data_IF_485483792365
#
_entry.id   IF_485483792365
#
_cell.length_a   1.000
_cell.length_b   1.000
_cell.length_c   1.000
_cell.angle_alpha   90.00
_cell.angle_beta   90.00
_cell.angle_gamma   90.00
#
_symmetry.space_group_name_H-M   'P 1'
#
loop_
_entity.id
_entity.type
_entity.pdbx_description
1 polymer ?
#
# COMPACT_ATOMS: atom_id res chain seq x y z
N UNK A 1 4.08 13.47 5.63
CA UNK A 1 4.03 11.60 4.97
C UNK A 1 2.43 11.12 4.96
N UNK A 2 1.39 11.78 5.78
CA UNK A 2 0.19 11.24 5.09
C UNK A 2 -0.69 12.16 4.20
N UNK A 3 0.31 13.64 3.50
CA UNK A 3 0.21 13.86 2.40
C UNK A 3 0.64 13.34 0.97
N UNK A 4 2.06 12.93 1.39
CA UNK A 4 2.89 12.25 0.22
C UNK A 4 1.75 10.76 0.32
N UNK A 5 1.95 10.22 1.63
CA UNK A 5 0.77 9.08 1.07
C UNK A 5 -0.55 9.16 0.24
N UNK A 6 -1.46 9.81 0.18
CA UNK A 6 -2.50 10.85 -0.36
C UNK A 6 -2.02 11.20 -1.97
N UNK A 7 -1.21 11.61 -2.18
CA UNK A 7 -0.61 12.03 -3.39
C UNK A 7 -0.15 11.08 -4.06
N UNK A 8 0.52 10.35 -3.40
CA UNK A 8 1.61 8.95 -4.76
C UNK A 8 -0.19 7.89 -4.65
N UNK A 9 -0.88 7.84 -3.95
CA UNK A 9 -2.18 7.10 -4.39
C UNK A 9 -2.76 7.29 -4.91
N UNK A 10 -3.12 8.56 -5.59
CA UNK A 10 -3.75 9.00 -6.45
C UNK A 10 -2.80 9.24 -7.61
N UNK A 11 -1.85 8.85 -7.64
CA UNK A 11 -0.75 9.11 -8.80
C UNK A 11 -1.10 7.81 -9.65
N UNK A 12 -0.85 7.04 -8.49
CA UNK A 12 -0.29 5.58 -8.89
C UNK A 12 -1.75 4.80 -9.53
N UNK A 13 -2.88 5.10 -8.47
CA UNK A 13 -4.15 4.39 -8.60
C UNK A 13 -5.18 5.24 -8.97
N UNK A 14 -5.34 6.25 -8.94
CA UNK A 14 -6.54 7.16 -9.38
C UNK A 14 -7.34 7.74 -8.46
N UNK A 15 -7.09 6.76 -7.12
CA UNK A 15 -7.71 6.63 -6.10
C UNK A 15 -7.87 8.21 -5.04
N UNK A 16 -8.98 8.88 -4.21
CA UNK A 16 -8.69 9.98 -3.73
C UNK A 16 -9.03 9.58 -1.97
N UNK A 17 -8.27 9.63 -1.08
CA UNK A 17 -8.26 9.30 -0.01
C UNK A 17 -7.56 9.99 1.11
N UNK A 18 -8.38 9.70 2.22
CA UNK A 18 -7.36 10.68 3.87
C UNK A 18 -6.54 9.60 4.15
N UNK A 19 -5.19 9.91 4.25
CA UNK A 19 -4.21 9.35 5.45
C UNK A 19 -4.77 9.41 6.77
N UNK A 20 -4.87 8.26 7.40
CA UNK A 20 -6.06 8.31 9.01
C UNK A 20 -4.60 7.76 10.38
N UNK A 21 -3.50 6.85 10.04
CA UNK A 21 -3.05 6.41 11.03
C UNK A 21 -1.21 6.17 9.90
N UNK A 22 -0.49 5.93 11.11
CA UNK A 22 0.52 4.98 10.39
C UNK A 22 0.29 3.29 11.00
N UNK A 23 0.80 2.37 10.16
CA UNK A 23 0.27 1.08 10.12
C UNK A 23 1.94 0.94 10.99
N UNK A 24 2.86 1.26 10.25
CA UNK A 24 4.43 1.08 10.30
C UNK A 24 5.15 1.71 9.55
N UNK A 25 6.37 1.48 10.04
CA UNK A 25 7.35 2.09 9.42
C UNK A 25 8.99 1.23 9.64
N UNK A 26 9.20 1.01 8.23
CA UNK A 26 10.34 -0.14 8.30
C UNK A 26 11.81 0.20 7.15
N UNK A 27 12.91 -0.38 7.55
CA UNK A 27 13.87 -0.10 6.20
C UNK A 27 13.86 -1.65 5.43
N UNK A 28 14.18 -1.02 4.45
CA UNK A 28 14.34 -1.49 2.93
C UNK A 28 15.86 -1.43 2.45
N UNK A 29 16.81 -2.42 3.35
CA UNK A 29 18.27 -2.30 2.70
C UNK A 29 18.57 -3.20 1.25
N UNK A 30 18.84 -3.07 0.78
CA UNK A 30 19.51 -4.06 -0.58
C UNK A 30 21.05 -3.87 -0.23
N UNK A 31 22.10 -5.14 -0.48
CA UNK A 31 23.05 -4.95 -0.36
C UNK A 31 23.67 -5.90 -1.16
N UNK A 32 25.07 -5.68 -2.03
CA UNK A 32 25.91 -6.03 -3.33
C UNK A 32 26.11 -7.78 -2.36
N UNK A 33 26.55 -8.75 -3.28
CA UNK A 33 26.92 -9.72 -2.94
C UNK A 33 28.54 -9.66 -1.66
N UNK A 34 29.14 -8.34 -2.17
CA UNK A 34 30.05 -8.03 -1.06
C UNK A 34 29.95 -7.40 -0.01
N UNK A 35 28.25 -7.45 0.22
CA UNK A 35 28.22 -6.48 1.49
C UNK A 35 28.11 -5.25 1.76
N UNK A 36 28.58 -4.26 0.57
CA UNK A 36 28.00 -2.99 -0.08
C UNK A 36 26.99 -2.45 0.37
N UNK A 37 26.74 -1.61 0.58
CA UNK A 37 25.40 -0.71 0.39
C UNK A 37 24.64 -0.21 -0.40
N UNK A 38 23.92 -0.74 -1.18
CA UNK A 38 23.18 -0.33 -2.44
C UNK A 38 22.13 0.55 -2.25
N UNK A 39 21.21 0.03 -1.85
CA UNK A 39 20.50 0.88 -1.45
C UNK A 39 19.07 0.72 -0.09
N UNK A 40 18.95 1.91 0.50
CA UNK A 40 18.35 1.91 2.10
C UNK A 40 17.25 2.77 1.68
N UNK A 41 16.21 2.30 1.90
CA UNK A 41 14.79 3.20 2.02
C UNK A 41 14.24 3.16 3.29
N UNK A 42 13.69 3.99 4.35
CA UNK A 42 12.47 3.98 4.87
C UNK A 42 11.32 4.03 4.11
N UNK A 43 10.19 2.80 4.05
CA UNK A 43 9.01 2.73 4.33
C UNK A 43 8.15 2.57 4.92
N UNK A 44 7.22 4.00 5.14
CA UNK A 44 6.12 4.42 5.81
C UNK A 44 4.78 4.09 5.46
N UNK A 45 3.91 2.68 6.01
CA UNK A 45 2.85 2.14 5.75
C UNK A 45 2.01 3.54 6.01
N UNK A 46 1.09 4.32 5.35
CA UNK A 46 -0.20 4.88 5.83
C UNK A 46 -1.74 4.07 5.57
N UNK A 47 -2.58 3.84 6.47
CA UNK A 47 -3.80 3.59 6.36
C UNK A 47 -4.78 4.91 5.98
N UNK A 48 -4.87 4.78 4.62
CA UNK A 48 -5.72 5.19 3.72
C UNK A 48 -7.29 5.04 4.12
N UNK A 49 -8.23 5.92 3.95
CA UNK A 49 -9.79 5.84 3.76
C UNK A 49 -10.37 6.81 2.57
N UNK A 50 -10.77 6.03 1.64
CA UNK A 50 -11.68 7.18 0.41
C UNK A 50 -12.37 7.28 0.83
N UNK A 51 -12.86 8.75 0.11
CA UNK A 51 -13.92 10.00 0.48
C UNK A 51 -15.36 9.50 0.08
N UNK A 52 -15.07 8.06 -0.78
CA UNK A 52 -16.76 7.52 -1.27
C UNK A 52 -16.75 6.08 -0.95
N UNK A 53 -17.77 5.50 -0.74
CA UNK A 53 -17.55 3.97 -0.59
C UNK A 53 -16.94 2.90 -1.00
N UNK A 54 -16.20 2.32 -1.11
CA UNK A 54 -15.14 1.24 -2.12
C UNK A 54 -15.60 0.92 -3.37
N UNK A 55 -17.00 0.22 -2.97
CA UNK A 55 -17.24 -0.04 -4.71
C UNK A 55 -18.16 1.30 -5.17
N UNK A 56 -17.79 2.59 -4.86
CA UNK A 56 -17.61 3.57 -5.98
C UNK A 56 -16.65 4.30 -6.33
N UNK A 57 -15.45 3.50 -5.65
CA UNK A 57 -14.42 3.68 -6.03
C UNK A 57 -13.72 3.56 -8.05
N UNK A 58 -13.28 4.02 -8.64
CA UNK A 58 -12.89 3.90 -9.94
C UNK A 58 -11.17 3.38 -10.09
N UNK A 59 -10.67 2.49 -9.50
CA UNK A 59 -9.32 2.34 -9.73
C UNK A 59 -8.72 2.17 -11.37
N UNK A 60 -7.14 3.07 -11.28
CA UNK A 60 -6.56 3.53 -12.68
C UNK A 60 -5.66 3.19 -12.27
N UNK A 61 -4.50 2.52 -13.39
CA UNK A 61 -3.43 2.59 -13.04
C UNK A 61 -2.88 3.56 -13.58
N UNK A 62 -1.79 4.44 -13.09
CA UNK A 62 -1.14 5.81 -13.32
C UNK A 62 0.15 5.29 -12.95
N UNK A 63 1.11 6.59 -13.33
CA UNK A 63 2.65 7.05 -13.44
C UNK A 63 3.31 5.47 -13.80
N UNK A 64 4.10 4.91 -12.75
CA UNK A 64 4.82 3.78 -12.86
C UNK A 64 3.87 2.24 -12.64
N UNK A 65 2.69 2.75 -12.49
CA UNK A 65 1.58 0.82 -12.12
C UNK A 65 1.24 1.23 -13.39
N UNK A 66 1.54 -0.43 -13.82
CA UNK A 66 0.90 -0.85 -14.57
C UNK A 66 -0.56 -1.50 -14.81
N UNK A 67 -0.66 -1.91 -13.20
CA UNK A 67 -2.30 -2.29 -13.33
C UNK A 67 -3.28 -2.10 -11.80
N UNK A 68 -4.21 -2.14 -11.60
CA UNK A 68 -4.27 -1.65 -9.86
C UNK A 68 -5.80 -2.68 -9.87
N UNK A 69 -5.89 -3.25 -8.63
CA UNK A 69 -6.64 -4.19 -8.57
C UNK A 69 -7.06 -3.84 -6.58
N UNK A 70 -8.36 -4.50 -6.38
CA UNK A 70 -8.41 -4.27 -5.44
C UNK A 70 -7.78 -6.11 -4.93
N UNK A 71 -7.30 -6.33 -3.58
CA UNK A 71 -7.06 -7.91 -3.08
C UNK A 71 -7.83 -7.79 -1.90
N UNK A 72 -8.12 -9.18 -1.31
CA UNK A 72 -8.31 -9.17 0.21
C UNK A 72 -6.76 -10.13 0.88
N UNK A 73 -7.05 -10.63 2.15
CA UNK A 73 -5.52 -10.63 2.95
C UNK A 73 -5.00 -12.76 2.13
N UNK A 74 -6.37 -12.93 1.69
CA UNK A 74 -6.30 -14.27 0.92
C UNK A 74 -5.47 -14.33 -0.64
N UNK A 75 -6.05 -13.12 -1.16
CA UNK A 75 -5.58 -12.88 -3.17
C UNK A 75 -3.70 -12.88 -2.65
N UNK A 76 -3.75 -12.00 -1.40
CA UNK A 76 -2.42 -11.06 -1.11
C UNK A 76 -1.67 -12.76 -0.88
N UNK A 77 -2.01 -13.25 -0.41
CA UNK A 77 -1.13 -14.76 -0.02
C UNK A 77 -1.22 -15.36 -1.05
N UNK A 78 -2.05 -15.64 -1.96
CA UNK A 78 -1.78 -16.60 -3.10
C UNK A 78 -0.73 -15.81 -3.93
N UNK A 79 -0.23 -14.37 -4.32
CA UNK A 79 0.50 -13.92 -5.04
C UNK A 79 1.82 -14.53 -4.46
N UNK A 80 2.21 -14.65 -3.17
CA UNK A 80 3.66 -15.27 -2.87
C UNK A 80 4.74 -14.67 -3.44
N UNK A 81 5.58 -14.58 -3.65
CA UNK A 81 7.05 -13.76 -4.14
C UNK A 81 6.35 -13.08 -5.14
N UNK A 82 5.67 -12.56 -5.86
CA UNK A 82 5.50 -11.68 -6.88
C UNK A 82 4.47 -10.17 -5.79
N UNK A 83 4.34 -10.55 -4.73
CA UNK A 83 3.98 -10.01 -3.69
C UNK A 83 5.30 -9.04 -3.12
N UNK A 84 5.07 -7.65 -2.47
CA UNK A 84 6.15 -7.26 -1.42
C UNK A 84 6.13 -8.28 -0.41
N UNK A 85 7.34 -8.31 0.04
CA UNK A 85 7.94 -9.32 0.90
C UNK A 85 6.78 -9.19 2.22
N UNK A 86 6.25 -8.06 2.49
CA UNK A 86 5.49 -7.76 3.94
C UNK A 86 4.21 -7.11 3.98
N UNK A 87 3.63 -7.34 2.12
CA UNK A 87 2.25 -6.84 2.01
C UNK A 87 1.21 -7.47 2.72
N UNK A 88 1.31 -8.74 2.94
CA UNK A 88 0.33 -9.95 3.52
C UNK A 88 0.36 -9.17 5.09
N UNK A 89 1.52 -9.17 5.82
CA UNK A 89 1.70 -8.58 7.25
C UNK A 89 0.98 -7.05 7.37
N UNK A 90 1.76 -5.99 6.41
CA UNK A 90 0.52 -4.95 6.49
C UNK A 90 -0.77 -4.76 6.63
N UNK A 91 -1.33 -5.72 5.27
CA UNK A 91 -2.54 -6.01 5.12
C UNK A 91 -3.31 -6.69 6.23
N UNK A 92 -2.75 -7.88 6.94
CA UNK A 92 -3.33 -8.33 8.51
C UNK A 92 -3.46 -7.05 9.20
N UNK A 93 -2.29 -6.13 9.49
CA UNK A 93 -2.38 -4.90 10.91
C UNK A 93 -3.04 -4.24 10.78
N UNK A 94 -3.66 -3.79 9.89
CA UNK A 94 -4.17 -2.79 9.34
C UNK A 94 -5.95 -3.01 9.65
N UNK A 95 -6.41 -3.98 10.28
CA UNK A 95 -7.09 -4.90 10.85
C UNK A 95 -8.73 -4.87 9.69
N UNK A 96 -9.63 -5.53 10.45
CA UNK A 96 -10.98 -5.86 8.77
C UNK A 96 -11.56 -3.84 8.85
N UNK A 97 -11.51 -3.31 8.10
CA UNK A 97 -12.32 -2.26 7.92
C UNK A 97 -13.94 -2.29 7.74
N UNK A 98 -14.41 -1.73 8.86
CA UNK A 98 -15.75 -2.12 9.65
C UNK A 98 -16.14 -0.68 8.54
N UNK A 99 -17.51 -1.52 7.53
CA UNK A 99 -18.15 -0.27 6.75
C UNK A 99 -18.24 0.83 7.66
N UNK A 100 -18.22 2.49 7.64
CA UNK A 100 -18.92 3.24 8.07
C UNK A 100 -20.49 3.37 7.60
N UNK A 101 -21.54 2.75 8.55
CA UNK A 101 -23.02 3.56 8.25
C UNK A 101 -23.62 2.54 6.63
N UNK A 102 -24.75 1.99 7.67
CA UNK A 102 -25.90 1.42 7.05
C UNK A 102 -26.89 2.47 6.59
#
# INVERSE_FOLDING_TARGET
MFDAARRELREETGVSAHGRSVITAFDSVTRAPSGALLFHYLIAVILCTPDVALAEVSLRAGDDALEAGWFDAEEIRALGTLASARCLEIARAAGPTTPQGL
#
